data_IF_711154839389
#
_entry.id   IF_711154839389
#
_cell.length_a   1.000
_cell.length_b   1.000
_cell.length_c   1.000
_cell.angle_alpha   90.00
_cell.angle_beta   90.00
_cell.angle_gamma   90.00
#
_symmetry.space_group_name_H-M   'P 1'
#
loop_
_entity.id
_entity.type
_entity.pdbx_description
1 polymer ?
#
# COMPACT_ATOMS: atom_id res chain seq x y z
N UNK A 1 4.42 18.03 -22.52
CA UNK A 1 5.31 16.51 -22.84
C UNK A 1 4.81 15.75 -21.51
N UNK A 2 4.11 14.65 -21.94
CA UNK A 2 4.18 13.95 -21.10
C UNK A 2 5.69 13.32 -20.08
N UNK A 3 5.73 13.95 -18.62
CA UNK A 3 6.61 13.21 -17.78
C UNK A 3 7.02 11.53 -18.04
N UNK A 4 7.98 11.13 -17.12
CA UNK A 4 7.83 9.78 -16.85
C UNK A 4 7.13 9.60 -15.81
N UNK A 5 6.64 10.42 -15.12
CA UNK A 5 6.26 10.40 -13.82
C UNK A 5 4.38 10.48 -14.45
N UNK A 6 3.76 11.21 -15.42
CA UNK A 6 2.39 11.29 -15.79
C UNK A 6 2.54 9.47 -16.22
N UNK A 7 3.62 8.96 -17.10
CA UNK A 7 3.48 7.69 -17.87
C UNK A 7 3.19 6.41 -16.91
N UNK A 8 4.11 6.61 -15.79
CA UNK A 8 4.17 5.70 -14.69
C UNK A 8 2.73 6.18 -14.06
N UNK A 9 1.94 7.05 -13.50
CA UNK A 9 0.68 6.97 -12.84
C UNK A 9 -0.48 6.39 -13.94
N UNK A 10 -0.31 6.67 -15.01
CA UNK A 10 -1.24 5.90 -16.21
C UNK A 10 -1.15 4.40 -16.27
N UNK A 11 0.26 4.18 -16.49
CA UNK A 11 0.27 2.75 -16.29
C UNK A 11 -0.02 2.01 -15.16
N UNK A 12 0.21 2.77 -14.17
CA UNK A 12 -0.55 2.06 -12.64
C UNK A 12 -1.99 2.07 -12.57
N UNK A 13 -2.59 2.98 -12.96
CA UNK A 13 -3.91 2.80 -12.71
C UNK A 13 -4.83 1.88 -14.07
N UNK A 14 -3.75 1.89 -15.23
CA UNK A 14 -4.00 0.52 -16.21
C UNK A 14 -3.94 -0.93 -15.64
N UNK A 15 -2.90 -1.06 -14.98
CA UNK A 15 -2.84 -2.00 -13.80
C UNK A 15 -3.87 -2.19 -12.95
N UNK A 16 -4.18 -1.50 -12.24
CA UNK A 16 -5.46 -1.17 -11.34
C UNK A 16 -6.83 -1.50 -11.88
N UNK A 17 -7.04 -1.09 -13.49
CA UNK A 17 -8.22 -1.52 -14.14
C UNK A 17 -8.08 -3.07 -14.63
N UNK A 18 -7.09 -3.80 -14.82
CA UNK A 18 -6.78 -4.74 -15.51
C UNK A 18 -6.93 -6.08 -13.99
N UNK A 19 -6.45 -5.85 -12.89
CA UNK A 19 -6.09 -5.77 -11.71
C UNK A 19 -7.85 -6.14 -11.02
N UNK A 20 -8.76 -5.11 -11.00
CA UNK A 20 -9.85 -4.74 -10.80
C UNK A 20 -10.18 -5.10 -9.30
N UNK A 21 -9.10 -4.75 -7.93
CA UNK A 21 -8.96 -5.05 -6.74
C UNK A 21 -10.15 -4.57 -6.17
N UNK A 22 -10.73 -5.06 -5.29
CA UNK A 22 -12.22 -5.10 -4.85
C UNK A 22 -11.40 -3.39 -3.80
N UNK A 23 -10.28 -3.23 -3.08
CA UNK A 23 -10.03 -2.36 -2.55
C UNK A 23 -8.66 -1.78 -2.88
N UNK A 24 -8.41 -0.38 -3.00
CA UNK A 24 -7.31 -0.39 -3.45
C UNK A 24 -6.50 0.98 -2.16
N UNK A 25 -5.00 0.38 -2.07
CA UNK A 25 -4.90 1.37 -0.64
C UNK A 25 -3.54 2.05 -1.41
N UNK A 26 -3.70 3.59 -1.29
CA UNK A 26 -2.55 4.09 -1.65
C UNK A 26 -1.66 5.39 -1.01
N UNK A 27 -0.84 5.37 -0.37
CA UNK A 27 -0.22 6.19 -0.11
C UNK A 27 0.53 7.56 -0.71
N UNK A 28 0.65 8.64 -0.74
CA UNK A 28 0.76 9.75 -1.76
C UNK A 28 1.46 11.28 -0.98
N UNK A 29 2.37 11.15 -1.48
CA UNK A 29 2.66 12.70 -0.96
C UNK A 29 2.06 14.16 -1.77
N UNK A 30 1.93 15.14 -0.38
CA UNK A 30 1.55 16.01 -1.04
C UNK A 30 1.33 16.73 -2.42
N UNK A 31 2.08 16.29 -3.39
CA UNK A 31 2.02 16.85 -5.04
C UNK A 31 1.53 16.29 -5.20
N UNK A 32 1.25 15.29 -5.29
CA UNK A 32 0.57 14.29 -6.58
C UNK A 32 -0.78 13.64 -5.88
N UNK A 33 -0.97 14.44 -4.99
CA UNK A 33 -2.48 13.68 -4.26
C UNK A 33 -4.00 13.96 -4.94
N UNK A 34 -4.15 15.13 -5.69
CA UNK A 34 -5.39 15.53 -6.51
C UNK A 34 -5.17 14.37 -7.31
N UNK A 35 -4.05 14.52 -8.24
CA UNK A 35 -4.21 13.41 -9.45
C UNK A 35 -4.82 12.32 -9.29
N UNK A 36 -4.00 11.31 -8.23
CA UNK A 36 -4.16 10.06 -8.21
C UNK A 36 -5.61 10.04 -7.60
N UNK A 37 -6.09 11.33 -6.66
CA UNK A 37 -7.36 11.31 -5.83
C UNK A 37 -8.75 11.31 -6.82
N UNK A 38 -8.37 11.91 -8.17
CA UNK A 38 -9.44 12.02 -8.98
C UNK A 38 -9.50 10.95 -9.88
N UNK A 39 -8.64 9.52 -10.02
CA UNK A 39 -8.09 8.17 -10.63
C UNK A 39 -8.77 7.43 -9.89
N UNK A 40 -8.76 7.44 -8.58
CA UNK A 40 -9.01 6.77 -7.56
C UNK A 40 -10.88 7.02 -7.38
N UNK A 41 -11.49 8.41 -7.52
CA UNK A 41 -12.78 8.60 -6.98
C UNK A 41 -13.43 7.68 -8.53
N UNK A 42 -12.56 8.26 -9.85
CA UNK A 42 -13.34 7.59 -10.93
C UNK A 42 -13.73 5.79 -10.95
N UNK A 43 -12.98 5.40 -9.90
CA UNK A 43 -12.79 3.96 -10.06
C UNK A 43 -13.61 3.00 -9.04
N UNK A 44 -13.69 3.96 -7.98
CA UNK A 44 -14.45 3.62 -6.74
C UNK A 44 -15.30 4.58 -6.18
N UNK A 45 -16.71 4.01 -6.17
CA UNK A 45 -17.75 4.29 -5.23
C UNK A 45 -17.44 5.15 -3.93
N UNK A 46 -16.10 4.42 -2.89
CA UNK A 46 -16.71 4.64 -1.55
C UNK A 46 -14.72 5.35 -1.34
N UNK A 47 -14.53 6.31 -1.01
CA UNK A 47 -12.97 6.90 -0.80
C UNK A 47 -12.99 7.71 0.89
N UNK A 48 -12.12 6.85 1.41
CA UNK A 48 -11.68 7.81 2.78
C UNK A 48 -10.57 8.19 2.43
N UNK A 49 -9.83 9.54 3.28
CA UNK A 49 -8.90 10.14 2.81
C UNK A 49 -8.13 10.02 4.47
N UNK A 50 -7.07 9.74 4.58
CA UNK A 50 -6.37 9.58 6.19
C UNK A 50 -4.96 10.40 6.45
N UNK A 51 -4.68 11.17 7.37
CA UNK A 51 -3.58 11.46 7.55
C UNK A 51 -2.16 10.79 8.05
N UNK A 52 -1.06 11.06 7.13
CA UNK A 52 0.21 10.41 7.78
C UNK A 52 1.46 10.93 7.88
N UNK A 53 2.33 9.65 8.21
CA UNK A 53 3.60 10.87 7.84
C UNK A 53 4.94 9.54 7.69
N UNK A 54 5.45 9.92 7.61
CA UNK A 54 6.89 8.36 7.15
C UNK A 54 7.97 8.81 8.36
N UNK A 55 8.63 7.88 8.77
CA UNK A 55 9.72 7.38 9.68
C UNK A 55 9.66 8.40 10.94
N UNK A 56 8.07 8.59 11.20
CA UNK A 56 8.14 9.35 13.05
C UNK A 56 7.50 10.36 12.62
N UNK A 57 8.10 11.09 11.71
CA UNK A 57 8.66 12.67 11.31
C UNK A 57 7.39 13.17 11.23
N UNK A 58 6.86 13.92 11.78
CA UNK A 58 5.07 14.96 11.42
C UNK A 58 5.87 15.83 10.22
N UNK A 59 7.03 16.31 10.36
CA UNK A 59 7.60 17.08 9.10
C UNK A 59 7.22 16.26 7.66
N UNK A 60 7.53 14.90 7.73
CA UNK A 60 7.09 14.24 6.25
C UNK A 60 6.03 13.61 5.88
N UNK A 61 4.79 14.60 6.47
CA UNK A 61 3.03 14.17 6.07
C UNK A 61 2.95 13.65 4.63
N UNK A 62 2.16 12.49 4.92
CA UNK A 62 1.54 12.13 3.66
C UNK A 62 0.07 11.42 3.61
N UNK A 63 -0.92 10.94 2.76
CA UNK A 63 -2.04 11.06 3.10
C UNK A 63 -2.06 9.54 2.35
N UNK A 64 -2.67 8.63 3.26
CA UNK A 64 -3.57 7.42 2.84
C UNK A 64 -4.85 7.24 2.51
N UNK A 65 -4.62 6.93 1.59
CA UNK A 65 -6.47 7.26 0.60
C UNK A 65 -6.83 5.60 0.28
N UNK A 66 -7.91 5.29 0.89
CA UNK A 66 -8.34 3.91 0.28
C UNK A 66 -9.79 3.82 -0.51
N UNK A 67 -9.77 3.59 -1.32
CA UNK A 67 -11.19 3.27 -2.45
C UNK A 67 -11.44 1.22 -2.42
N UNK A 68 -12.92 1.69 -2.26
CA UNK A 68 -13.54 0.49 -2.31
C UNK A 68 -14.76 0.74 -3.15
N UNK A 69 -15.37 -0.46 -3.99
CA UNK A 69 -16.82 -0.08 -4.54
C UNK A 69 -18.08 -0.98 -3.56
N UNK A 70 -17.28 -1.60 -2.22
CA UNK A 70 -18.04 -1.61 -1.10
C UNK A 70 -17.86 -0.78 0.18
N UNK A 71 -18.53 -0.54 0.72
CA UNK A 71 -18.96 0.02 1.86
C UNK A 71 -18.28 -0.43 3.34
N UNK A 72 -17.32 0.59 3.27
CA UNK A 72 -16.30 -0.24 4.79
C UNK A 72 -15.98 1.08 5.79
N UNK A 73 -15.67 0.42 7.07
CA UNK A 73 -15.37 0.79 7.95
C UNK A 73 -14.23 0.37 8.87
N UNK A 74 -13.78 0.82 10.25
CA UNK A 74 -12.53 0.06 10.86
C UNK A 74 -11.48 0.51 10.48
N UNK A 75 -11.28 1.37 9.81
CA UNK A 75 -9.62 1.77 9.13
C UNK A 75 -9.29 3.25 10.04
N UNK A 76 -10.44 3.78 10.64
CA UNK A 76 -9.79 4.99 11.16
C UNK A 76 -8.89 4.90 12.17
N UNK A 77 -8.31 3.80 12.62
CA UNK A 77 -7.12 3.98 13.59
C UNK A 77 -5.73 4.57 12.61
N UNK A 78 -5.79 4.43 11.63
CA UNK A 78 -4.56 4.54 10.69
C UNK A 78 -4.49 6.40 10.81
N UNK A 79 -5.74 6.81 11.35
CA UNK A 79 -5.45 8.60 11.21
C UNK A 79 -4.33 9.34 11.71
N UNK A 80 -3.58 9.85 11.50
CA UNK A 80 -2.23 10.33 12.50
C UNK A 80 -1.64 9.32 12.80
N UNK A 81 -1.56 7.78 12.10
CA UNK A 81 0.14 7.30 12.48
C UNK A 81 1.09 7.53 11.53
N UNK A 82 2.11 6.75 11.86
CA UNK A 82 3.14 6.30 10.68
C UNK A 82 2.84 5.81 9.91
N UNK A 83 3.38 5.61 8.48
CA UNK A 83 2.96 4.63 7.42
C UNK A 83 3.19 3.40 7.59
N UNK A 84 3.93 3.14 8.31
CA UNK A 84 4.63 1.76 8.60
C UNK A 84 3.47 1.27 9.35
N UNK A 85 3.11 1.73 10.45
CA UNK A 85 2.40 1.52 11.51
C UNK A 85 0.79 1.46 11.00
N UNK A 86 0.55 1.71 9.74
CA UNK A 86 -0.85 1.78 8.94
C UNK A 86 -0.79 0.89 7.91
N UNK A 87 0.12 0.53 7.37
CA UNK A 87 0.28 -0.80 6.51
C UNK A 87 0.35 -2.13 7.58
N UNK A 88 0.79 -1.87 8.44
CA UNK A 88 1.01 -3.37 9.83
C UNK A 88 -0.81 -3.47 10.08
N UNK A 89 -1.31 -1.87 10.53
CA UNK A 89 -2.71 -2.56 10.94
C UNK A 89 -3.71 -3.09 9.53
N UNK A 90 -3.54 -2.39 8.25
CA UNK A 90 -3.87 -2.80 7.45
C UNK A 90 -4.07 -4.57 7.22
N UNK A 91 -2.12 -4.74 7.06
CA UNK A 91 -2.33 -6.37 7.05
C UNK A 91 -2.66 -7.15 7.71
N UNK A 92 -3.04 -6.82 9.03
CA UNK A 92 -3.69 -7.31 10.08
C UNK A 92 -5.15 -7.50 10.27
N UNK A 93 -5.64 -6.25 10.07
CA UNK A 93 -7.58 -6.02 10.22
C UNK A 93 -7.99 -6.19 8.30
N UNK A 94 -7.79 -5.84 7.95
CA UNK A 94 -8.41 -5.84 6.39
C UNK A 94 -8.54 -7.21 6.29
N UNK A 95 -10.16 -7.51 5.52
CA UNK A 95 -10.31 -8.61 4.91
C UNK A 95 -10.04 -8.86 3.65
N UNK A 96 -9.27 -9.83 3.31
CA UNK A 96 -8.49 -10.03 1.96
C UNK A 96 -7.59 -11.69 1.92
N UNK A 97 -8.28 -11.93 0.32
CA UNK A 97 -7.60 -13.40 0.25
C UNK A 97 -5.88 -12.84 -0.15
N UNK A 98 -6.07 -12.18 -1.18
CA UNK A 98 -4.38 -12.10 -1.36
C UNK A 98 -4.18 -10.25 -1.24
N UNK A 99 -3.34 -10.13 -0.73
CA UNK A 99 -2.95 -8.82 -1.28
C UNK A 99 -1.80 -8.63 -2.08
N UNK A 100 -1.81 -7.30 -3.11
CA UNK A 100 -0.79 -7.14 -4.35
C UNK A 100 -0.22 -5.71 -3.64
N UNK A 101 0.95 -6.18 -4.18
CA UNK A 101 2.09 -4.33 -4.41
C UNK A 101 2.95 -4.55 -5.39
N UNK A 102 2.36 -3.48 -6.48
CA UNK A 102 3.21 -3.56 -7.45
C UNK A 102 5.05 -2.68 -7.12
N UNK A 103 4.49 -1.95 -6.29
CA UNK A 103 5.93 -1.29 -6.12
C UNK A 103 6.58 -1.53 -4.74
N UNK A 104 6.62 -2.59 -4.66
CA UNK A 104 7.00 -2.87 -2.80
C UNK A 104 8.15 -2.35 -2.16
N UNK A 105 8.70 -1.82 -2.93
CA UNK A 105 10.41 -1.33 -2.42
C UNK A 105 11.10 -2.32 -1.63
N UNK A 106 11.36 -1.91 -0.27
CA UNK A 106 11.84 -3.04 0.76
C UNK A 106 10.71 -4.17 1.05
N UNK A 107 9.56 -4.20 0.85
CA UNK A 107 9.06 -5.00 0.89
C UNK A 107 7.96 -5.13 2.45
N UNK A 108 7.74 -3.49 3.25
CA UNK A 108 6.79 -3.55 4.38
C UNK A 108 5.20 -4.60 4.32
N UNK A 109 4.79 -4.40 3.04
CA UNK A 109 3.71 -5.14 2.79
C UNK A 109 3.69 -6.45 3.22
N UNK A 110 4.56 -6.87 2.09
CA UNK A 110 4.66 -8.28 1.68
C UNK A 110 5.44 -8.76 3.46
N UNK A 111 5.87 -8.17 3.59
CA UNK A 111 6.67 -8.32 5.28
C UNK A 111 5.57 -8.49 6.50
N UNK A 112 4.66 -8.17 6.81
CA UNK A 112 3.48 -7.65 7.35
C UNK A 112 2.45 -8.59 6.63
N UNK A 113 2.20 -8.75 5.47
CA UNK A 113 1.00 -10.20 5.08
C UNK A 113 1.71 -11.72 5.27
N UNK A 114 3.18 -11.78 5.17
CA UNK A 114 3.64 -12.89 5.66
C UNK A 114 3.64 -13.10 7.48
N UNK A 115 3.57 -11.83 7.76
CA UNK A 115 3.93 -12.18 9.69
C UNK A 115 2.36 -12.73 10.05
N UNK A 116 1.04 -12.13 9.48
CA UNK A 116 0.03 -13.14 9.62
C UNK A 116 -0.37 -14.16 8.98
N UNK A 117 0.45 -14.60 8.04
CA UNK A 117 0.24 -15.72 7.27
C UNK A 117 -0.64 -15.77 5.68
N UNK A 118 -0.66 -14.69 5.60
CA UNK A 118 -1.28 -13.90 4.51
C UNK A 118 -0.83 -14.33 3.23
N UNK A 119 -1.55 -14.32 1.51
CA UNK A 119 -0.80 -14.22 0.98
C UNK A 119 -0.65 -12.74 0.21
N UNK A 120 0.62 -12.65 -0.47
CA UNK A 120 1.06 -11.52 -0.81
C UNK A 120 1.96 -11.74 -2.34
N UNK A 121 1.42 -10.92 -3.14
CA UNK A 121 1.77 -10.81 -4.61
C UNK A 121 2.64 -9.33 -4.57
N UNK A 122 4.00 -9.22 -5.23
CA UNK A 122 4.73 -8.42 -5.18
C UNK A 122 5.87 -7.76 -6.56
N UNK A 123 5.48 -6.62 -6.37
CA UNK A 123 6.98 -6.66 -8.16
C UNK A 123 7.72 -5.39 -7.69
N UNK A 124 9.62 -5.89 -7.78
CA UNK A 124 10.36 -5.04 -7.28
C UNK A 124 11.74 -4.74 -8.51
N UNK A 125 12.07 -3.81 -9.32
CA UNK A 125 13.01 -3.68 -9.96
C UNK A 125 14.24 -4.12 -9.86
N UNK A 126 14.50 -3.71 -8.27
CA UNK A 126 15.40 -3.70 -7.70
C UNK A 126 16.16 -4.60 -6.94
N UNK A 127 16.78 -5.36 -6.97
CA UNK A 127 17.74 -6.87 -6.93
C UNK A 127 17.73 -6.63 -5.10
N UNK A 128 18.19 -5.36 -4.69
CA UNK A 128 19.32 -5.22 -3.53
C UNK A 128 17.81 -5.25 -2.52
N UNK A 129 16.69 -4.30 -3.00
CA UNK A 129 15.15 -4.18 -1.96
C UNK A 129 14.24 -5.60 -1.76
N UNK A 130 14.48 -6.45 -3.04
CA UNK A 130 14.27 -7.80 -3.05
C UNK A 130 14.60 -8.75 -2.31
N UNK A 131 16.18 -8.73 -1.78
CA UNK A 131 16.90 -9.22 -1.22
C UNK A 131 16.66 -8.80 0.08
N UNK A 132 16.51 -7.71 0.69
CA UNK A 132 15.85 -7.35 2.10
C UNK A 132 14.79 -7.98 2.22
N UNK A 133 13.24 -8.11 1.62
CA UNK A 133 12.21 -8.48 1.97
C UNK A 133 12.20 -10.37 2.21
N UNK A 134 12.89 -10.83 1.36
CA UNK A 134 13.35 -12.15 1.50
C UNK A 134 14.01 -12.75 2.89
N UNK A 135 15.37 -11.77 3.11
CA UNK A 135 15.91 -12.02 4.46
C UNK A 135 14.93 -11.93 5.38
N UNK A 136 14.08 -10.75 5.46
CA UNK A 136 13.17 -9.98 6.51
C UNK A 136 12.09 -11.25 6.78
N UNK A 137 11.71 -12.26 5.51
CA UNK A 137 10.55 -13.14 5.34
C UNK A 137 10.77 -14.31 6.22
N UNK A 138 12.32 -14.59 5.75
CA UNK A 138 12.76 -15.97 6.32
C UNK A 138 13.66 -16.11 7.05
N UNK A 139 13.52 -14.72 7.94
CA UNK A 139 14.17 -14.53 9.89
C UNK A 139 12.57 -14.55 10.62
N UNK A 140 11.88 -13.89 10.04
CA UNK A 140 10.51 -14.40 10.17
C UNK A 140 9.82 -15.67 11.03
N UNK A 141 10.37 -15.92 9.69
CA UNK A 141 9.47 -17.97 9.55
C UNK A 141 10.25 -18.45 10.44
N UNK A 142 11.90 -18.25 10.42
CA UNK A 142 12.40 -19.10 11.35
C UNK A 142 12.17 -18.52 12.94
N UNK A 143 11.43 -17.56 13.06
CA UNK A 143 11.19 -17.22 14.08
C UNK A 143 10.11 -17.62 14.95
N UNK A 144 9.49 -18.11 13.70
CA UNK A 144 7.78 -18.86 14.04
C UNK A 144 7.64 -20.68 14.31
N UNK A 145 8.87 -20.88 13.89
CA UNK A 145 9.28 -22.33 14.04
C UNK A 145 9.54 -23.09 15.43
N UNK A 146 10.51 -21.72 16.16
CA UNK A 146 11.03 -22.36 17.37
C UNK A 146 10.29 -21.57 18.47
#
# INVERSE_FOLDING_TARGET
>A
PFTKYDQFTARLFECVDEIDPHMLIMELFKSNVDVYLFNIRKRYRFVKIYESMYYHNPKNRCKIVIGSNVKFDGFDAVDGIDEEDAIHFVCKNAEYDVIGDPCMGKGLVGYYSNLYGRKFVGTELNAKRLAVLLERITTNSRGKIN
#
